data_IF_807884177299
#
_entry.id   IF_807884177299
#
_cell.length_a   1.000
_cell.length_b   1.000
_cell.length_c   1.000
_cell.angle_alpha   90.00
_cell.angle_beta   90.00
_cell.angle_gamma   90.00
#
_symmetry.space_group_name_H-M   'P 1'
#
loop_
_entity.id
_entity.type
_entity.pdbx_description
1 polymer ?
#
# COMPACT_ATOMS: atom_id res chain seq x y z
N UNK A 1 13.90 14.81 -10.57
CA UNK A 1 15.16 13.96 -9.79
C UNK A 1 14.67 12.85 -9.99
N UNK A 2 14.85 11.81 -10.68
CA UNK A 2 14.37 10.62 -10.57
C UNK A 2 14.95 9.78 -9.06
N UNK A 3 14.87 9.48 -8.37
CA UNK A 3 14.84 8.83 -6.78
C UNK A 3 15.72 7.79 -6.85
N UNK A 4 17.37 7.39 -7.00
CA UNK A 4 17.73 5.74 -7.24
C UNK A 4 17.78 5.26 -6.01
N UNK A 5 17.01 4.37 -6.01
CA UNK A 5 17.68 3.50 -4.46
C UNK A 5 18.63 2.35 -4.66
N UNK A 6 19.17 2.30 -3.03
CA UNK A 6 20.45 1.24 -3.37
C UNK A 6 20.35 -0.28 -2.44
N UNK A 7 20.08 -1.29 -2.66
CA UNK A 7 20.07 -2.26 -1.33
C UNK A 7 21.57 -2.28 -1.31
N UNK A 8 22.27 -2.78 -0.13
CA UNK A 8 23.62 -2.92 0.49
C UNK A 8 24.01 -4.62 0.64
N UNK A 9 24.10 -5.27 -0.22
CA UNK A 9 24.08 -6.91 -0.33
C UNK A 9 25.25 -7.21 0.92
N UNK A 10 25.26 -8.09 1.03
CA UNK A 10 26.12 -9.03 2.58
C UNK A 10 27.38 -9.10 1.94
N UNK A 11 27.68 -9.14 0.71
CA UNK A 11 29.38 -8.60 -0.03
C UNK A 11 29.35 -7.40 -0.04
N UNK A 12 29.04 -6.27 0.85
CA UNK A 12 28.99 -5.09 0.74
C UNK A 12 28.72 -4.33 -0.42
N UNK A 13 28.28 -4.85 -1.67
CA UNK A 13 28.47 -3.91 -2.72
C UNK A 13 26.47 -4.03 -2.99
N UNK A 14 26.59 -2.46 -3.75
CA UNK A 14 25.92 -1.71 -3.85
C UNK A 14 25.13 -2.02 -4.97
N UNK A 15 23.57 -2.92 -5.58
CA UNK A 15 22.68 -3.11 -6.08
C UNK A 15 22.03 -1.98 -6.23
N UNK A 16 21.91 -1.76 -7.33
CA UNK A 16 20.47 -0.68 -7.60
C UNK A 16 19.46 -1.09 -8.31
N UNK A 17 17.97 -0.82 -7.33
CA UNK A 17 16.98 -0.67 -7.84
C UNK A 17 16.26 -0.25 -9.05
N UNK A 18 15.99 -0.90 -9.77
CA UNK A 18 15.23 -0.48 -11.16
C UNK A 18 14.13 -0.78 -10.87
N UNK A 19 13.29 0.55 -10.95
CA UNK A 19 11.93 0.35 -11.38
C UNK A 19 10.96 -1.13 -12.44
N UNK A 20 10.77 -2.03 -11.73
CA UNK A 20 9.87 -3.02 -12.60
C UNK A 20 8.32 -2.92 -12.31
N UNK A 21 7.92 -3.61 -13.91
CA UNK A 21 6.47 -4.15 -13.46
C UNK A 21 5.97 -5.35 -12.33
N UNK A 22 4.97 -5.09 -11.70
CA UNK A 22 4.85 -6.37 -10.59
C UNK A 22 3.97 -7.19 -11.42
N UNK A 23 4.23 -8.26 -11.51
CA UNK A 23 3.51 -9.19 -12.08
C UNK A 23 2.14 -9.83 -11.61
N UNK A 24 2.07 -9.61 -10.51
CA UNK A 24 1.05 -10.53 -9.65
C UNK A 24 0.43 -9.52 -8.46
N UNK A 25 -0.68 -8.93 -9.04
CA UNK A 25 -1.37 -7.77 -8.49
C UNK A 25 -1.55 -8.39 -7.18
N UNK A 26 -2.01 -9.77 -6.75
CA UNK A 26 -2.88 -10.67 -5.82
C UNK A 26 -1.82 -10.98 -5.09
N UNK A 27 -0.58 -11.27 -5.35
CA UNK A 27 0.41 -11.46 -4.69
C UNK A 27 0.69 -9.73 -3.64
N UNK A 28 0.85 -8.56 -4.70
CA UNK A 28 0.93 -7.34 -3.91
C UNK A 28 -0.15 -7.00 -2.93
N UNK A 29 -0.98 -7.39 -3.13
CA UNK A 29 -2.41 -6.88 -2.69
C UNK A 29 -2.10 -7.92 -1.22
N UNK A 30 -1.62 -9.00 -1.11
CA UNK A 30 -1.70 -10.23 0.11
C UNK A 30 -0.30 -9.31 0.51
N UNK A 31 0.61 -8.78 0.22
CA UNK A 31 1.75 -8.33 1.04
C UNK A 31 1.15 -6.80 1.31
N UNK A 32 0.34 -6.00 0.42
CA UNK A 32 -0.30 -5.03 1.61
C UNK A 32 -1.12 -5.26 2.78
N UNK A 33 -1.58 -6.18 2.55
CA UNK A 33 -2.26 -6.99 3.66
C UNK A 33 -1.45 -7.42 5.08
N UNK A 34 -0.59 -8.25 4.15
CA UNK A 34 0.27 -8.73 5.69
C UNK A 34 1.68 -7.63 5.92
N UNK A 35 1.51 -6.85 5.35
CA UNK A 35 2.70 -5.41 5.89
C UNK A 35 1.80 -4.09 5.62
N UNK A 36 0.70 -3.81 6.30
CA UNK A 36 0.73 -1.94 5.85
C UNK A 36 1.26 -1.04 6.22
N UNK A 37 2.64 -1.51 6.73
CA UNK A 37 3.57 -0.38 6.73
C UNK A 37 4.22 -0.09 5.32
N UNK A 38 4.37 -1.12 4.71
CA UNK A 38 4.52 -0.61 3.40
C UNK A 38 3.51 0.55 2.27
N UNK A 39 2.96 0.78 2.72
CA UNK A 39 1.98 2.04 2.33
C UNK A 39 2.12 3.58 2.50
N UNK A 40 3.17 3.20 3.75
CA UNK A 40 3.72 4.22 4.62
C UNK A 40 4.85 4.84 4.10
N UNK A 41 5.62 4.16 3.20
CA UNK A 41 6.73 4.72 2.41
C UNK A 41 7.76 5.57 3.27
N UNK A 42 8.48 6.42 2.50
CA UNK A 42 9.40 7.31 2.96
C UNK A 42 9.21 8.54 3.42
N UNK A 43 7.10 8.92 3.49
CA UNK A 43 7.16 10.17 4.25
C UNK A 43 6.56 10.06 5.31
N UNK A 44 7.08 8.75 5.61
CA UNK A 44 6.77 8.70 6.88
C UNK A 44 7.51 9.79 7.97
N UNK A 45 6.93 10.88 8.44
CA UNK A 45 7.45 11.19 9.73
C UNK A 45 8.00 10.62 10.82
N UNK A 46 9.39 10.43 11.06
CA UNK A 46 9.96 9.27 12.09
C UNK A 46 9.32 9.64 13.50
N UNK A 47 9.16 10.28 13.78
CA UNK A 47 8.46 11.19 14.88
C UNK A 47 7.04 10.53 15.00
N UNK A 48 6.53 10.63 14.15
CA UNK A 48 4.72 10.46 14.08
C UNK A 48 4.81 9.72 13.04
N UNK A 49 4.56 8.21 13.29
CA UNK A 49 4.75 7.45 12.16
C UNK A 49 3.17 6.96 12.23
N UNK A 50 2.48 7.05 10.75
CA UNK A 50 1.66 6.36 10.28
C UNK A 50 1.50 4.95 10.66
N UNK A 51 0.05 5.00 11.36
CA UNK A 51 0.05 3.61 12.10
C UNK A 51 -1.24 3.43 11.23
N UNK A 52 -1.33 2.16 9.93
CA UNK A 52 -2.20 1.82 9.25
C UNK A 52 -2.94 0.98 9.91
N UNK A 53 -4.15 0.65 9.92
CA UNK A 53 -4.99 -0.63 10.30
C UNK A 53 -5.93 -0.77 8.70
N UNK A 54 -5.60 -1.99 8.67
CA UNK A 54 -6.79 -3.01 7.63
C UNK A 54 -8.31 -2.94 8.07
N UNK A 55 -8.77 -1.94 7.55
CA UNK A 55 -10.33 -2.44 7.91
C UNK A 55 -11.20 -3.74 7.26
N UNK A 56 -11.16 -3.42 5.75
CA UNK A 56 -11.52 -4.62 5.03
C UNK A 56 -10.95 -4.83 3.50
N UNK A 57 -11.26 -5.63 3.10
CA UNK A 57 -10.54 -6.19 1.31
C UNK A 57 -11.91 -6.12 1.20
N UNK A 58 -11.66 -6.07 -0.62
CA UNK A 58 -12.78 -6.10 -1.48
C UNK A 58 -14.08 -5.34 -1.40
N UNK A 59 -14.27 -3.96 -0.48
CA UNK A 59 -15.30 -3.73 -0.27
C UNK A 59 -16.01 -3.02 -0.95
N UNK A 60 -17.04 -3.41 -1.28
CA UNK A 60 -18.33 -2.93 -2.51
C UNK A 60 -18.66 -1.79 -1.57
N UNK A 61 -19.07 -1.10 -2.90
CA UNK A 61 -20.04 0.31 -2.67
C UNK A 61 -20.57 0.74 -3.83
N UNK A 62 -21.91 0.84 -3.15
CA UNK A 62 -23.02 1.06 -3.72
C UNK A 62 -23.34 2.59 -4.26
N UNK A 63 -23.49 2.56 -5.52
CA UNK A 63 -23.78 3.85 -6.05
C UNK A 63 -24.88 4.44 -5.86
N UNK A 64 -25.55 4.02 -5.02
CA UNK A 64 -27.68 4.32 -4.53
C UNK A 64 -27.96 3.88 -3.33
N UNK A 65 -28.63 4.28 -2.40
CA UNK A 65 -29.23 3.80 -1.03
C UNK A 65 -29.77 2.60 -1.26
N UNK A 66 -30.41 1.86 -2.12
CA UNK A 66 -31.29 0.71 -2.37
C UNK A 66 -30.40 -0.19 -3.81
N UNK A 67 -29.48 0.13 -4.39
CA UNK A 67 -28.98 -1.01 -5.21
C UNK A 67 -27.76 -1.72 -4.45
N UNK A 68 -27.61 -2.88 -5.52
CA UNK A 68 -26.25 -3.67 -4.69
C UNK A 68 -24.65 -2.87 -4.95
N UNK A 69 -23.76 -3.49 -4.37
CA UNK A 69 -22.51 -2.80 -4.83
C UNK A 69 -22.07 -2.70 -6.04
N UNK A 70 -21.88 -1.52 -6.79
CA UNK A 70 -21.63 -1.68 -7.58
C UNK A 70 -20.24 -1.05 -8.24
N UNK A 71 -19.02 -0.95 -7.27
CA UNK A 71 -17.72 -0.73 -7.12
C UNK A 71 -17.51 -1.19 -6.32
N UNK A 72 -16.20 -1.51 -6.20
CA UNK A 72 -15.16 -2.44 -5.28
C UNK A 72 -14.21 -1.90 -5.07
N UNK A 73 -13.40 -0.97 -3.49
CA UNK A 73 -12.29 -0.76 -3.44
C UNK A 73 -11.27 -2.02 -2.91
N UNK A 74 -10.17 -2.49 -3.20
CA UNK A 74 -9.21 -3.58 -3.52
C UNK A 74 -9.08 -3.52 -1.84
N UNK A 75 -8.60 -2.24 -1.00
CA UNK A 75 -8.45 -2.23 0.60
C UNK A 75 -9.04 -0.98 0.95
N UNK A 76 -9.48 -1.34 2.14
CA UNK A 76 -10.00 -0.04 3.17
C UNK A 76 -9.03 0.26 4.42
N UNK A 77 -8.09 1.33 4.21
CA UNK A 77 -7.55 1.57 5.34
C UNK A 77 -7.54 2.87 6.22
N UNK A 78 -7.21 2.86 7.85
CA UNK A 78 -7.75 3.89 8.53
C UNK A 78 -5.88 4.01 8.96
N UNK A 79 -6.31 5.34 9.20
CA UNK A 79 -4.56 5.49 10.25
C UNK A 79 -5.52 6.51 11.44
N UNK A 80 -4.10 7.18 12.52
CA UNK A 80 -4.72 8.43 13.08
C UNK A 80 -4.94 9.62 13.17
N UNK A 81 -5.19 9.86 11.56
CA UNK A 81 -5.52 10.92 11.50
C UNK A 81 -6.20 10.96 9.75
N UNK A 82 -6.56 10.13 8.93
CA UNK A 82 -7.69 10.22 7.73
C UNK A 82 -7.59 8.52 7.16
N UNK A 83 -8.73 8.64 6.70
CA UNK A 83 -8.98 7.37 5.53
C UNK A 83 -8.71 7.02 4.68
N UNK A 84 -7.94 5.55 4.29
CA UNK A 84 -7.21 5.81 2.64
C UNK A 84 -8.09 4.88 1.97
N UNK A 85 -8.29 4.79 0.55
CA UNK A 85 -8.98 3.86 -0.18
C UNK A 85 -7.76 3.74 -1.44
N UNK A 86 -7.48 2.64 -1.43
CA UNK A 86 -7.03 1.73 -2.99
C UNK A 86 -7.87 1.17 -3.61
N UNK A 87 -8.05 1.30 -4.96
CA UNK A 87 -8.56 0.97 -6.35
C UNK A 87 -7.22 -0.18 -7.14
#
# INVERSE_FOLDING_TARGET
>A
MEDTIFILGEDGKLIEMNESFYDSEDLLQRLLNDYPKLLAGSQVNPEDPRRWLLISRELGIPDDENVGNRWAVDHLFVDQKELKMQL
#
